data_IF_804330098583
#
_entry.id   IF_804330098583
#
_cell.length_a   1.000
_cell.length_b   1.000
_cell.length_c   1.000
_cell.angle_alpha   90.00
_cell.angle_beta   90.00
_cell.angle_gamma   90.00
#
_symmetry.space_group_name_H-M   'P 1'
#
loop_
_entity.id
_entity.type
_entity.pdbx_description
1 polymer ?
#
# COMPACT_ATOMS: atom_id res chain seq x y z
N UNK A 1 1.34 -1.95 -5.25
CA UNK A 1 1.61 -0.32 -6.15
C UNK A 1 1.93 0.79 -5.13
N UNK A 2 2.56 1.71 -5.78
CA UNK A 2 3.19 2.94 -5.43
C UNK A 2 3.51 3.94 -6.34
N UNK A 3 3.48 5.14 -5.19
CA UNK A 3 3.81 6.24 -6.03
C UNK A 3 5.05 6.73 -5.51
N UNK A 4 6.26 7.08 -5.70
CA UNK A 4 7.52 7.80 -5.14
C UNK A 4 8.29 8.91 -5.83
N UNK A 5 8.38 10.06 -4.70
CA UNK A 5 9.60 10.85 -4.87
C UNK A 5 10.77 10.63 -4.85
N UNK A 6 11.43 10.19 -4.17
CA UNK A 6 13.03 9.82 -3.79
C UNK A 6 13.38 8.62 -3.58
N UNK A 7 12.64 7.56 -4.41
CA UNK A 7 12.67 5.84 -4.47
C UNK A 7 12.29 5.27 -2.61
N UNK A 8 12.15 6.05 -1.94
CA UNK A 8 12.06 5.17 -0.67
C UNK A 8 11.30 4.62 -0.40
N UNK A 9 9.99 5.08 -0.60
CA UNK A 9 8.53 4.35 -1.67
C UNK A 9 8.37 2.96 -1.91
N UNK A 10 9.31 3.36 -2.82
CA UNK A 10 9.87 2.25 -3.92
C UNK A 10 10.59 0.79 -3.60
N UNK A 11 11.80 1.06 -2.31
CA UNK A 11 12.09 -0.04 -1.31
C UNK A 11 11.35 -0.54 -0.44
N UNK A 12 10.48 0.46 0.39
CA UNK A 12 9.52 -0.21 1.10
C UNK A 12 8.39 -1.19 0.10
N UNK A 13 7.83 -0.69 -0.74
CA UNK A 13 6.47 -1.82 -1.84
C UNK A 13 7.63 -2.78 -2.27
N UNK A 14 8.43 -3.09 -2.39
CA UNK A 14 9.42 -3.76 -3.07
C UNK A 14 10.17 -5.20 -1.82
N UNK A 15 10.18 -4.56 -0.24
CA UNK A 15 10.53 -5.44 0.53
C UNK A 15 9.09 -5.99 1.13
N UNK A 16 7.92 -5.03 0.61
CA UNK A 16 6.64 -5.70 1.36
C UNK A 16 6.31 -6.75 -0.03
N UNK A 17 6.13 -6.65 -0.89
CA UNK A 17 6.45 -7.57 -2.07
C UNK A 17 7.09 -8.88 -1.69
N UNK A 18 8.30 -8.69 -1.42
CA UNK A 18 9.22 -10.05 -0.85
C UNK A 18 8.72 -10.80 0.29
N UNK A 19 8.26 -10.26 1.06
CA UNK A 19 7.39 -11.01 2.06
C UNK A 19 5.98 -11.29 1.83
N UNK A 20 5.19 -10.90 0.70
CA UNK A 20 3.95 -11.46 0.23
C UNK A 20 4.35 -12.51 -0.46
N UNK A 21 4.90 -12.50 -1.02
CA UNK A 21 6.22 -14.04 -2.16
C UNK A 21 6.62 -15.03 -0.93
N UNK A 22 6.95 -14.48 0.00
CA UNK A 22 7.37 -15.69 0.70
C UNK A 22 6.27 -16.33 1.72
N UNK A 23 4.61 -15.46 1.94
CA UNK A 23 3.80 -16.09 2.03
C UNK A 23 2.61 -17.14 1.16
N UNK A 24 3.66 -17.36 0.18
CA UNK A 24 3.23 -17.85 -1.86
C UNK A 24 2.51 -16.83 -2.62
N UNK A 25 2.04 -15.74 -2.29
CA UNK A 25 0.74 -14.77 -2.88
C UNK A 25 1.34 -14.76 -4.25
N UNK A 26 0.94 -14.90 -5.40
CA UNK A 26 1.69 -14.49 -6.80
C UNK A 26 1.46 -12.45 -6.28
N UNK A 27 2.28 -11.86 -6.82
CA UNK A 27 2.29 -10.71 -6.68
C UNK A 27 2.98 -9.76 -7.57
N UNK A 28 2.41 -8.62 -8.36
CA UNK A 28 2.73 -7.73 -9.12
C UNK A 28 3.26 -6.39 -7.98
N UNK A 29 4.98 -6.07 -8.12
CA UNK A 29 4.61 -4.44 -7.79
C UNK A 29 5.27 -2.97 -8.86
N UNK A 30 4.69 -2.39 -9.07
CA UNK A 30 4.54 -1.42 -9.85
C UNK A 30 4.24 0.14 -9.65
N UNK A 31 4.29 1.31 -10.32
CA UNK A 31 4.16 2.20 -10.21
C UNK A 31 2.63 2.76 -10.48
N UNK A 32 1.88 2.95 -9.60
CA UNK A 32 0.45 4.12 -9.56
C UNK A 32 0.48 4.29 -11.61
N UNK A 33 1.04 5.12 -11.92
CA UNK A 33 1.46 5.36 -13.76
C UNK A 33 1.41 4.51 -14.39
N UNK A 34 1.92 3.21 -14.13
CA UNK A 34 2.36 1.94 -15.02
C UNK A 34 0.76 1.00 -15.28
N UNK A 35 -0.19 1.42 -14.07
CA UNK A 35 -1.31 0.73 -13.41
C UNK A 35 -2.60 0.92 -14.67
N UNK A 36 -3.07 0.23 -15.23
CA UNK A 36 -4.51 0.46 -15.96
C UNK A 36 -5.46 0.14 -14.71
N UNK A 37 -6.50 0.96 -14.28
CA UNK A 37 -7.55 0.72 -13.19
C UNK A 37 -8.04 -0.47 -13.78
N UNK A 38 -8.56 -0.90 -14.73
CA UNK A 38 -9.29 -1.69 -14.91
C UNK A 38 -8.24 -3.23 -14.35
N UNK A 39 -7.32 -3.67 -14.55
CA UNK A 39 -6.36 -4.60 -14.61
C UNK A 39 -6.54 -5.05 -12.96
N UNK A 40 -7.15 -4.20 -12.28
CA UNK A 40 -7.26 -4.28 -10.70
C UNK A 40 -8.56 -5.66 -10.16
N UNK A 41 -9.44 -5.89 -11.34
CA UNK A 41 -10.41 -6.59 -11.40
C UNK A 41 -9.29 -8.13 -10.77
N UNK A 42 -8.44 -8.46 -11.59
CA UNK A 42 -7.79 -9.77 -11.64
C UNK A 42 -7.62 -10.49 -10.44
N UNK A 43 -6.85 -8.95 -9.49
CA UNK A 43 -6.67 -9.22 -8.12
C UNK A 43 -7.11 -9.10 -6.74
N UNK A 44 -6.82 -10.20 -6.07
CA UNK A 44 -8.11 -10.47 -4.50
C UNK A 44 -7.51 -9.06 -3.70
N UNK A 45 -6.07 -9.01 -3.78
CA UNK A 45 -5.46 -7.74 -2.58
C UNK A 45 -4.88 -6.93 -3.66
N UNK A 46 -5.66 -5.26 -3.25
CA UNK A 46 -4.92 -4.51 -3.76
C UNK A 46 -3.73 -3.65 -2.51
N UNK A 47 -2.46 -3.65 -2.47
CA UNK A 47 -2.01 -2.76 -1.77
C UNK A 47 -1.49 -1.61 -2.53
N UNK A 48 -1.64 -0.08 -1.81
CA UNK A 48 -1.48 0.93 -2.56
C UNK A 48 -0.17 2.07 -1.29
N UNK A 49 0.75 2.41 -1.84
CA UNK A 49 1.30 3.06 -1.42
C UNK A 49 2.30 4.23 -1.59
N UNK A 50 2.64 5.53 -0.62
CA UNK A 50 3.01 6.98 -1.51
C UNK A 50 3.76 7.63 0.28
N UNK A 51 4.47 8.30 -1.11
CA UNK A 51 5.06 9.53 0.33
C UNK A 51 3.45 10.21 0.84
N UNK A 52 3.80 10.30 2.01
CA UNK A 52 3.52 11.70 2.40
C UNK A 52 4.13 13.23 2.41
N UNK A 53 3.10 14.02 1.72
CA UNK A 53 3.53 15.39 1.23
C UNK A 53 2.35 16.38 2.16
N UNK A 54 2.99 17.24 2.48
CA UNK A 54 2.17 18.52 2.92
C UNK A 54 0.64 17.91 3.64
N UNK A 55 1.04 16.82 4.80
CA UNK A 55 0.10 16.19 5.61
C UNK A 55 -1.21 15.17 4.81
N UNK A 56 -0.68 14.66 3.71
CA UNK A 56 -1.50 13.57 3.30
C UNK A 56 -0.37 12.96 2.05
N UNK A 57 -1.76 12.39 1.02
CA UNK A 57 -1.45 11.71 -0.18
C UNK A 57 -1.07 12.68 -1.11
N UNK A 58 -0.05 12.11 -2.23
CA UNK A 58 0.86 13.04 -2.93
C UNK A 58 -0.91 12.96 -4.09
N UNK A 59 -0.76 14.13 -5.14
CA UNK A 59 -1.75 14.30 -6.22
C UNK A 59 -1.45 12.89 -6.96
N UNK A 60 -0.70 12.17 -7.31
CA UNK A 60 -0.50 11.07 -8.07
C UNK A 60 -0.67 10.10 -7.37
N UNK A 61 -1.23 10.32 -6.18
CA UNK A 61 -1.68 8.71 -5.49
C UNK A 61 -3.54 8.90 -5.41
N UNK A 62 -3.63 10.53 -5.38
CA UNK A 62 -5.17 10.84 -5.46
C UNK A 62 -5.71 10.80 -6.82
N UNK A 63 -5.00 10.96 -7.42
CA UNK A 63 -5.42 10.99 -9.47
C UNK A 63 -5.90 9.36 -9.68
N UNK A 64 -4.83 8.31 -9.13
CA UNK A 64 -4.77 7.11 -9.48
C UNK A 64 -5.95 6.21 -8.22
N UNK A 65 -6.43 6.94 -7.41
CA UNK A 65 -7.30 6.43 -6.44
C UNK A 65 -8.84 6.73 -7.05
N UNK A 66 -8.72 8.11 -7.56
CA UNK A 66 -9.79 8.46 -8.65
C UNK A 66 -10.14 7.97 -9.85
N UNK A 67 -9.16 7.32 -10.69
CA UNK A 67 -9.26 6.75 -11.38
C UNK A 67 -9.96 5.12 -11.21
N UNK A 68 -9.71 4.83 -10.43
CA UNK A 68 -10.29 3.61 -9.41
C UNK A 68 -12.04 3.56 -9.77
N UNK A 69 -12.61 4.68 -9.26
CA UNK A 69 -13.50 4.81 -8.94
C UNK A 69 -15.02 4.33 -9.44
N UNK A 70 -14.99 4.17 -10.68
CA UNK A 70 -15.94 3.12 -11.74
C UNK A 70 -15.65 1.82 -11.76
N UNK A 71 -14.50 0.69 -10.77
CA UNK A 71 -14.12 -0.44 -10.76
C UNK A 71 -15.08 -0.91 -9.76
N UNK A 72 -15.61 -2.22 -9.94
CA UNK A 72 -16.13 -3.37 -8.66
C UNK A 72 -15.45 -3.40 -8.05
N UNK A 73 -14.65 -3.02 -6.78
CA UNK A 73 -13.89 -3.76 -5.92
C UNK A 73 -14.53 -4.48 -4.48
N UNK A 74 -15.78 -4.37 -4.63
CA UNK A 74 -16.68 -5.43 -3.46
C UNK A 74 -15.61 -7.15 -3.36
N UNK A 75 -15.42 -7.34 -2.19
CA UNK A 75 -15.45 -9.02 -2.16
C UNK A 75 -13.70 -8.67 -2.01
N UNK A 76 -13.04 -7.69 -2.37
CA UNK A 76 -11.86 -7.75 -2.97
C UNK A 76 -10.81 -6.86 -1.08
N UNK A 77 -9.44 -7.23 -1.17
CA UNK A 77 -8.61 -6.87 0.23
C UNK A 77 -8.27 -5.65 -0.05
N UNK A 78 -7.92 -4.75 0.62
CA UNK A 78 -7.47 -4.11 0.67
C UNK A 78 -6.12 -3.10 1.91
N UNK A 79 -4.82 -3.05 1.51
CA UNK A 79 -3.62 -2.53 2.35
C UNK A 79 -3.02 -1.30 2.07
N UNK A 80 -3.17 -0.39 3.11
CA UNK A 80 -2.45 0.74 3.03
C UNK A 80 -1.16 1.11 3.71
N UNK A 81 0.18 1.77 2.66
CA UNK A 81 1.33 2.55 3.35
C UNK A 81 1.69 3.59 3.45
N UNK A 82 2.45 4.32 4.03
CA UNK A 82 3.08 5.53 3.29
C UNK A 82 4.64 5.61 4.31
N UNK A 83 5.24 6.61 3.35
CA UNK A 83 6.66 7.09 3.70
C UNK A 83 6.20 8.38 4.31
N UNK A 84 7.01 8.51 5.29
CA UNK A 84 7.03 9.94 6.06
C UNK A 84 7.97 10.19 6.98
N UNK A 85 8.26 11.18 7.14
CA UNK A 85 9.06 11.99 8.34
C UNK A 85 8.58 11.21 9.93
N UNK A 86 9.65 11.27 10.40
CA UNK A 86 9.52 11.11 12.34
C UNK A 86 8.79 12.12 12.69
N UNK A 87 7.39 12.73 12.31
CA UNK A 87 6.95 13.76 13.39
C UNK A 87 5.49 13.10 13.44
N UNK A 88 5.24 13.99 14.68
CA UNK A 88 3.67 13.83 15.35
C UNK A 88 2.73 14.60 14.44
N UNK A 89 3.79 15.48 13.74
CA UNK A 89 2.90 16.91 12.47
C UNK A 89 2.77 16.43 11.22
N UNK A 90 3.85 15.41 10.70
CA UNK A 90 4.05 14.77 9.11
C UNK A 90 2.41 14.18 8.56
N UNK A 91 1.45 14.13 8.98
CA UNK A 91 0.11 14.02 8.90
C UNK A 91 0.37 12.15 8.02
N UNK A 92 -0.87 11.89 7.30
CA UNK A 92 -0.22 10.11 6.89
C UNK A 92 -0.66 10.13 5.23
N UNK A 93 -0.01 9.91 4.77
CA UNK A 93 -1.11 9.28 2.96
C UNK A 93 -1.46 7.40 3.32
N UNK A 94 -1.10 7.33 4.51
CA UNK A 94 -1.59 5.96 4.87
C UNK A 94 -3.03 6.13 4.94
N UNK A 95 -3.35 7.26 5.61
CA UNK A 95 -4.78 6.98 6.43
C UNK A 95 -5.24 7.70 5.19
N UNK A 96 -5.44 8.25 4.56
CA UNK A 96 -6.46 8.70 3.19
C UNK A 96 -6.20 8.02 1.91
N UNK A 97 -5.27 7.07 2.10
CA UNK A 97 -5.57 6.01 1.14
C UNK A 97 -6.24 4.70 1.49
N UNK A 98 -5.99 4.65 2.98
CA UNK A 98 -6.63 3.34 3.50
C UNK A 98 -8.50 3.47 3.59
N UNK A 99 -8.87 5.18 3.71
CA UNK A 99 -10.27 5.42 3.68
C UNK A 99 -10.75 5.08 2.58
N UNK A 100 -10.12 5.61 1.43
CA UNK A 100 -10.68 6.01 0.12
C UNK A 100 -10.26 4.22 -0.52
N UNK A 101 -9.75 3.48 0.15
CA UNK A 101 -9.82 1.99 -0.01
C UNK A 101 -10.84 1.17 0.60
N UNK A 102 -11.27 1.89 1.20
CA UNK A 102 -12.69 1.30 2.43
C UNK A 102 -13.67 2.10 1.54
N UNK A 103 -13.68 3.11 1.35
CA UNK A 103 -14.78 3.97 0.57
C UNK A 103 -15.38 3.53 -0.52
N UNK A 104 -14.30 2.47 -1.33
CA UNK A 104 -14.54 1.94 -2.60
C UNK A 104 -14.86 0.03 -2.28
N UNK A 105 -15.21 -0.01 -1.25
CA UNK A 105 -15.71 -1.34 -0.68
C UNK A 105 -14.44 -2.64 -0.77
N UNK A 106 -13.49 -2.38 -0.60
CA UNK A 106 -12.39 -3.64 -0.12
C UNK A 106 -12.40 -3.68 1.27
N UNK A 107 -12.42 -5.06 1.56
CA UNK A 107 -11.87 -5.07 2.93
C UNK A 107 -10.44 -4.63 3.37
N UNK A 108 -10.37 -3.71 4.75
CA UNK A 108 -9.18 -3.50 4.99
C UNK A 108 -8.66 -4.96 5.81
N UNK A 109 -7.49 -5.01 5.03
CA UNK A 109 -6.86 -6.54 6.00
C UNK A 109 -6.43 -6.47 7.13
N UNK A 110 -5.91 -5.57 7.32
CA UNK A 110 -5.39 -4.60 8.44
C UNK A 110 -4.93 -3.28 8.51
N UNK A 111 -4.55 -3.21 9.83
CA UNK A 111 -4.57 -0.97 10.45
C UNK A 111 -2.98 -0.43 8.96
N UNK A 112 -3.25 0.50 8.49
CA UNK A 112 -2.00 1.20 7.73
C UNK A 112 -1.00 0.85 8.49
N UNK A 113 0.03 0.75 7.86
CA UNK A 113 1.34 1.80 8.17
C UNK A 113 2.14 2.43 7.71
N UNK A 114 3.46 3.06 8.22
CA UNK A 114 4.08 3.87 8.02
C UNK A 114 5.60 3.65 8.09
N UNK A 115 6.33 3.84 6.75
CA UNK A 115 7.74 3.88 7.23
C UNK A 115 8.30 4.95 6.93
N UNK A 116 9.23 5.10 8.23
CA UNK A 116 10.36 6.75 8.59
C UNK A 116 10.88 6.86 7.64
N UNK A 117 11.13 8.11 7.31
CA UNK A 117 12.52 8.30 6.68
C UNK A 117 13.06 9.88 7.21
N UNK A 118 13.68 9.88 6.47
CA UNK A 118 14.89 11.30 6.98
C UNK A 118 15.24 12.32 5.85
N UNK A 119 15.10 13.22 5.61
CA UNK A 119 14.57 14.29 4.75
C UNK A 119 16.32 14.53 4.64
N UNK A 120 16.87 14.59 3.02
CA UNK A 120 18.22 15.21 2.69
C UNK A 120 17.96 16.66 2.52
N UNK A 121 18.75 17.61 3.19
CA UNK A 121 18.43 18.87 2.81
C UNK A 121 19.60 19.50 1.81
N UNK A 122 19.56 20.37 1.11
CA UNK A 122 20.25 21.40 0.60
C UNK A 122 19.64 23.06 0.49
N UNK A 123 20.03 24.10 0.97
CA UNK A 123 20.50 25.33 1.02
C UNK A 123 18.72 25.31 1.99
N UNK A 124 18.14 24.54 2.51
CA UNK A 124 16.78 24.53 2.75
C UNK A 124 15.33 23.56 2.13
N UNK A 125 15.86 23.29 0.61
CA UNK A 125 15.16 22.67 0.28
C UNK A 125 15.48 21.27 0.45
N UNK A 126 14.49 20.33 -0.11
CA UNK A 126 14.47 19.03 0.29
C UNK A 126 14.56 18.32 -1.15
N UNK A 127 15.87 17.53 -1.26
CA UNK A 127 16.48 17.23 -2.30
C UNK A 127 16.68 15.62 -2.20
N UNK A 128 16.04 15.00 -1.10
CA UNK A 128 16.07 13.24 -0.93
C UNK A 128 15.07 13.11 -0.04
N UNK A 129 15.22 11.60 0.41
CA UNK A 129 14.68 11.37 2.00
C UNK A 129 15.53 9.88 1.97
N UNK A 130 16.16 9.09 3.15
CA UNK A 130 16.37 8.29 3.16
C UNK A 130 15.91 7.28 4.16
N UNK A 131 15.39 6.15 3.54
CA UNK A 131 14.56 4.88 4.54
C UNK A 131 15.14 4.97 6.11
N UNK A 132 14.63 4.77 7.04
CA UNK A 132 15.43 4.57 8.27
C UNK A 132 15.56 3.02 8.53
N UNK A 133 16.71 2.91 9.22
CA UNK A 133 17.60 1.50 9.24
C UNK A 133 16.74 0.67 10.20
N UNK A 134 16.05 -0.73 9.26
CA UNK A 134 15.11 -1.89 10.16
C UNK A 134 14.02 -1.55 9.49
N UNK A 135 13.93 -0.22 8.66
CA UNK A 135 12.44 -0.12 7.84
C UNK A 135 11.77 -1.32 6.87
N UNK A 136 12.75 -1.42 6.16
CA UNK A 136 12.87 -2.34 5.05
C UNK A 136 12.73 -3.81 5.36
N UNK A 137 13.69 -4.34 6.54
CA UNK A 137 13.27 -5.68 7.05
C UNK A 137 11.72 -5.65 7.71
N UNK A 138 11.47 -4.36 8.41
CA UNK A 138 9.95 -4.52 8.66
C UNK A 138 8.80 -4.92 7.72
N UNK A 139 9.15 -4.29 6.99
CA UNK A 139 8.32 -4.03 5.51
C UNK A 139 8.28 -5.23 5.07
N UNK A 140 8.71 -6.15 4.73
CA UNK A 140 9.15 -7.61 4.56
C UNK A 140 8.47 -8.26 5.62
N UNK A 141 8.67 -8.65 6.45
CA UNK A 141 7.70 -9.19 7.57
C UNK A 141 6.63 -8.92 7.59
N UNK A 142 5.99 -7.55 7.31
CA UNK A 142 4.76 -7.02 7.55
C UNK A 142 4.00 -7.87 6.12
N UNK A 143 4.94 -7.91 5.16
CA UNK A 143 4.50 -8.57 3.87
C UNK A 143 3.99 -9.95 4.12
N UNK A 144 4.74 -10.53 4.95
CA UNK A 144 4.82 -12.18 5.47
C UNK A 144 3.70 -12.12 5.87
N UNK A 145 3.11 -11.36 7.20
CA UNK A 145 1.78 -11.43 8.27
C UNK A 145 0.78 -11.44 7.76
N UNK A 146 0.72 -10.49 6.52
CA UNK A 146 -0.24 -9.46 5.58
C UNK A 146 -1.31 -10.64 4.35
N UNK A 147 0.12 -11.47 3.80
CA UNK A 147 0.07 -12.65 2.82
C UNK A 147 -0.52 -13.55 3.43
N UNK A 148 -0.24 -14.27 4.64
CA UNK A 148 -0.99 -15.60 5.17
C UNK A 148 -2.49 -14.82 5.97
N UNK A 149 -2.44 -13.15 6.32
CA UNK A 149 -3.95 -12.99 6.69
C UNK A 149 -4.71 -13.41 5.46
N UNK A 150 -4.31 -12.94 3.86
CA UNK A 150 -5.22 -13.02 3.07
C UNK A 150 -5.69 -14.10 2.71
N UNK A 151 -4.69 -15.29 2.71
CA UNK A 151 -4.85 -16.78 2.18
C UNK A 151 -6.07 -17.14 3.57
N UNK A 152 -5.93 -16.93 4.36
CA UNK A 152 -7.15 -17.45 5.53
C UNK A 152 -7.96 -16.66 5.27
N UNK A 153 -8.61 -15.37 4.88
CA UNK A 153 -9.32 -14.57 4.48
C UNK A 153 -10.05 -15.17 3.11
N UNK A 154 -9.40 -15.62 1.99
CA UNK A 154 -10.06 -16.21 0.80
C UNK A 154 -10.12 -17.47 1.22
N UNK A 155 -9.73 -18.38 2.09
CA UNK A 155 -10.41 -19.99 2.02
C UNK A 155 -11.27 -19.60 2.76
N UNK A 156 -11.55 -18.95 3.99
CA UNK A 156 -13.02 -18.46 4.48
C UNK A 156 -14.12 -18.15 3.30
N UNK A 157 -13.73 -17.53 2.70
CA UNK A 157 -14.72 -17.04 1.88
C UNK A 157 -14.84 -18.23 0.56
N UNK A 158 -14.20 -18.63 0.04
CA UNK A 158 -14.56 -19.77 -0.59
C UNK A 158 -14.96 -21.04 0.42
N UNK A 159 -14.97 -21.27 2.12
CA UNK A 159 -16.00 -22.37 2.44
C UNK A 159 -17.38 -21.55 2.21
N UNK A 160 -17.29 -20.38 3.04
CA UNK A 160 -18.58 -19.91 3.29
C UNK A 160 -19.89 -20.32 1.93
N UNK A 161 -18.91 -19.80 0.96
CA UNK A 161 -19.54 -19.88 -0.73
C UNK A 161 -20.27 -21.78 -1.08
N UNK A 162 -19.16 -22.19 -0.60
CA UNK A 162 -19.39 -23.43 -0.93
C UNK A 162 -20.72 -24.14 0.05
N UNK A 163 -20.98 -23.64 1.24
CA UNK A 163 -22.01 -24.10 2.04
C UNK A 163 -23.44 -23.62 2.09
N UNK A 164 -23.32 -22.54 1.09
CA UNK A 164 -24.68 -21.86 -0.23
C UNK A 164 -24.63 -22.30 -1.15
N UNK A 165 -24.08 -23.44 -1.45
CA UNK A 165 -24.54 -24.01 -2.44
C UNK A 165 -25.47 -24.79 -2.38
#
# INVERSE_FOLDING_TARGET
>A
MFATRFGTTEIVARAFERGLREAGLETICTRTGDVTPGSLNDWDLICLGGPTEVFTATKEVKEFLEAMGGIGMAGKFGFAFDTKLDSRMSGSAAKYIERALDDRGLHVIAARQSAIVTSRRDSGRIVGADLRKGEEERFEELGVRIGKATEEALDRMKRVAERQR
#
